data_IF_983410056137
#
_entry.id   IF_983410056137
#
_cell.length_a   1.000
_cell.length_b   1.000
_cell.length_c   1.000
_cell.angle_alpha   90.00
_cell.angle_beta   90.00
_cell.angle_gamma   90.00
#
_symmetry.space_group_name_H-M   'P 1'
#
loop_
_entity.id
_entity.type
_entity.pdbx_description
1 polymer ?
#
# COMPACT_ATOMS: atom_id res chain seq x y z
N UNK A 1 20.75 4.34 -16.95
CA UNK A 1 19.39 4.36 -15.95
C UNK A 1 19.09 4.08 -14.38
N UNK A 2 20.41 4.61 -13.79
CA UNK A 2 20.45 5.23 -12.31
C UNK A 2 19.68 6.71 -11.89
N UNK A 3 20.07 7.68 -13.26
CA UNK A 3 19.47 8.85 -12.82
C UNK A 3 17.72 8.51 -13.55
N UNK A 4 17.56 7.97 -14.55
CA UNK A 4 16.30 7.89 -14.67
C UNK A 4 15.06 7.03 -13.04
N UNK A 5 16.29 5.95 -12.67
CA UNK A 5 15.52 5.37 -11.37
C UNK A 5 15.35 6.35 -9.75
N UNK A 6 16.24 7.73 -10.02
CA UNK A 6 15.97 8.64 -9.15
C UNK A 6 15.24 9.52 -9.66
N UNK A 7 15.09 9.92 -10.83
CA UNK A 7 14.18 10.60 -11.36
C UNK A 7 12.46 10.63 -10.98
N UNK A 8 12.43 8.84 -11.29
CA UNK A 8 10.87 8.11 -10.75
C UNK A 8 10.63 8.35 -9.32
N UNK A 9 11.87 7.88 -8.88
CA UNK A 9 11.43 7.38 -7.20
C UNK A 9 11.09 9.23 -6.56
N UNK A 10 12.10 10.20 -7.21
CA UNK A 10 11.53 11.60 -6.50
C UNK A 10 10.30 11.87 -7.51
N UNK A 11 9.99 11.95 -8.10
CA UNK A 11 8.47 11.94 -8.88
C UNK A 11 7.56 11.42 -8.00
N UNK A 12 7.69 10.20 -8.02
CA UNK A 12 6.35 9.63 -7.18
C UNK A 12 6.49 10.26 -5.97
N UNK A 13 7.18 9.91 -4.98
CA UNK A 13 7.85 10.99 -3.99
C UNK A 13 6.60 12.06 -3.97
N UNK A 14 7.09 13.14 -4.69
CA UNK A 14 6.02 14.59 -4.78
C UNK A 14 4.92 14.28 -5.24
N UNK A 15 4.64 13.63 -6.44
CA UNK A 15 3.48 13.04 -6.65
C UNK A 15 2.13 12.65 -5.50
N UNK A 16 2.56 11.74 -4.64
CA UNK A 16 2.19 11.30 -3.46
C UNK A 16 1.91 12.07 -2.59
N UNK A 17 2.97 12.74 -2.24
CA UNK A 17 3.00 13.63 -1.26
C UNK A 17 2.18 14.99 -1.65
N UNK A 18 2.13 15.58 -2.83
CA UNK A 18 0.75 16.75 -3.23
C UNK A 18 -0.55 15.86 -2.93
N UNK A 19 -0.70 14.46 -3.91
CA UNK A 19 -1.80 13.62 -3.67
C UNK A 19 -2.21 13.55 -2.23
N UNK A 20 -1.51 13.24 -1.42
CA UNK A 20 -1.72 13.08 0.14
C UNK A 20 -2.16 13.93 0.96
N UNK A 21 -1.71 15.30 0.74
CA UNK A 21 -1.93 16.60 1.00
C UNK A 21 -3.39 16.89 0.60
N UNK A 22 -3.69 16.81 -0.78
CA UNK A 22 -4.76 17.33 -1.10
C UNK A 22 -5.83 16.48 -0.56
N UNK A 23 -5.73 14.87 -0.40
CA UNK A 23 -6.60 14.26 0.05
C UNK A 23 -6.74 14.30 1.48
N UNK A 24 -5.65 14.56 2.52
CA UNK A 24 -5.96 14.69 4.13
C UNK A 24 -7.16 16.02 4.00
N UNK A 25 -6.91 17.70 3.71
CA UNK A 25 -7.57 18.36 3.64
C UNK A 25 -8.87 17.93 3.28
N UNK A 26 -9.19 17.78 2.25
CA UNK A 26 -10.79 17.09 1.98
C UNK A 26 -10.95 15.83 2.90
N UNK A 27 -10.53 14.96 2.78
CA UNK A 27 -11.61 14.37 3.51
C UNK A 27 -11.19 14.57 5.05
N UNK A 28 -10.63 15.36 5.80
CA UNK A 28 -10.69 16.02 7.02
C UNK A 28 -12.39 17.26 6.90
N UNK A 29 -12.63 17.52 5.90
CA UNK A 29 -13.44 18.53 5.60
C UNK A 29 -14.65 17.65 5.79
N UNK A 30 -14.79 16.61 4.98
CA UNK A 30 -16.00 15.38 4.73
C UNK A 30 -16.04 14.69 5.68
N UNK A 31 -15.21 14.99 6.94
CA UNK A 31 -15.70 13.65 7.65
C UNK A 31 -16.24 14.50 8.94
N UNK A 32 -16.85 15.98 8.68
CA UNK A 32 -17.85 16.32 9.43
C UNK A 32 -19.07 16.52 8.72
N UNK A 33 -19.69 15.56 7.74
CA UNK A 33 -21.18 15.45 7.00
C UNK A 33 -20.47 14.03 7.12
N UNK A 34 -20.09 13.44 6.59
CA UNK A 34 -19.98 11.72 6.42
C UNK A 34 -18.76 11.25 7.11
N UNK A 35 -19.68 10.08 7.69
CA UNK A 35 -18.40 9.28 8.50
C UNK A 35 -17.32 8.29 7.79
N UNK A 36 -16.53 8.29 8.35
CA UNK A 36 -15.19 7.91 7.99
C UNK A 36 -15.27 6.50 7.19
N UNK A 37 -16.57 5.50 7.76
CA UNK A 37 -16.34 4.03 7.08
C UNK A 37 -16.79 4.38 5.71
N UNK A 38 -17.80 4.83 5.19
CA UNK A 38 -18.12 5.39 3.80
C UNK A 38 -17.22 5.89 2.53
N UNK A 39 -16.65 6.86 3.54
CA UNK A 39 -15.30 7.52 3.09
C UNK A 39 -14.32 6.25 2.55
N UNK A 40 -14.03 6.01 3.55
CA UNK A 40 -13.39 4.75 3.36
C UNK A 40 -13.46 3.76 2.57
N UNK A 41 -14.50 3.21 2.26
CA UNK A 41 -15.44 2.15 1.16
C UNK A 41 -14.96 2.71 0.09
N UNK A 42 -15.55 3.73 -0.59
CA UNK A 42 -15.42 4.09 -1.21
C UNK A 42 -13.98 4.42 -1.96
N UNK A 43 -12.98 4.99 -1.26
CA UNK A 43 -11.72 4.63 -1.20
C UNK A 43 -11.03 3.18 -1.47
N UNK A 44 -11.45 2.37 -1.35
CA UNK A 44 -11.11 1.16 -1.25
C UNK A 44 -12.10 0.80 -2.42
N UNK A 45 -12.94 0.78 -2.72
CA UNK A 45 -13.88 0.59 -4.14
C UNK A 45 -13.00 1.03 -5.20
N UNK A 46 -12.53 2.25 -5.14
CA UNK A 46 -11.54 3.00 -5.85
C UNK A 46 -10.24 2.30 -6.65
N UNK A 47 -9.49 2.19 -5.72
CA UNK A 47 -8.36 1.44 -5.42
C UNK A 47 -8.11 0.18 -5.93
N UNK A 48 -9.39 -0.37 -5.53
CA UNK A 48 -9.70 -2.31 -6.09
C UNK A 48 -10.38 -2.16 -7.48
N UNK A 49 -10.70 -0.88 -8.05
CA UNK A 49 -11.30 -0.45 -9.50
C UNK A 49 -9.64 -0.41 -10.59
N UNK A 50 -9.04 0.30 -9.56
CA UNK A 50 -7.80 0.83 -10.34
C UNK A 50 -6.91 -0.37 -10.55
N UNK A 51 -6.60 -1.32 -9.54
CA UNK A 51 -5.98 -2.33 -9.74
C UNK A 51 -6.41 -3.50 -10.64
N UNK A 52 -7.87 -3.61 -10.23
CA UNK A 52 -8.26 -4.46 -11.06
C UNK A 52 -8.22 -4.42 -12.88
N UNK A 53 -8.60 -3.08 -12.84
CA UNK A 53 -8.06 -2.88 -14.44
C UNK A 53 -6.34 -2.80 -14.92
N UNK A 54 -5.18 -2.25 -13.79
CA UNK A 54 -4.13 -2.61 -14.07
C UNK A 54 -3.20 -3.77 -13.67
N UNK A 55 -4.30 -5.14 -13.39
CA UNK A 55 -3.81 -6.15 -14.07
C UNK A 55 -4.61 -6.73 -15.23
N UNK A 56 -5.84 -6.45 -15.17
CA UNK A 56 -6.62 -7.21 -16.81
C UNK A 56 -6.08 -6.32 -18.11
N UNK A 57 -5.19 -4.80 -18.01
CA UNK A 57 -4.79 -5.05 -19.23
C UNK A 57 -3.27 -4.87 -18.81
N UNK A 58 -2.99 -5.36 -18.10
CA UNK A 58 -1.05 -5.07 -18.05
C UNK A 58 -1.00 -6.12 -18.87
N UNK A 59 0.87 -5.67 -19.30
CA UNK A 59 1.43 -7.42 -20.03
C UNK A 59 2.25 -7.63 -19.08
N UNK A 60 2.61 -9.00 -19.43
CA UNK A 60 3.12 -9.84 -18.38
C UNK A 60 4.57 -9.55 -17.35
N UNK A 61 4.33 -9.62 -16.20
CA UNK A 61 5.67 -9.55 -15.60
C UNK A 61 6.72 -10.20 -15.89
N UNK A 62 7.81 -9.90 -16.30
CA UNK A 62 8.88 -11.12 -16.40
C UNK A 62 9.66 -11.65 -15.09
N UNK A 63 9.50 -12.60 -14.92
CA UNK A 63 10.16 -13.39 -13.85
C UNK A 63 11.56 -12.95 -13.32
N UNK A 64 11.72 -12.58 -11.92
CA UNK A 64 12.46 -11.95 -11.50
C UNK A 64 14.04 -13.51 -11.58
N UNK A 65 14.97 -13.34 -11.99
CA UNK A 65 16.18 -14.64 -12.05
C UNK A 65 17.26 -13.98 -10.88
N UNK A 66 17.07 -12.53 -10.60
CA UNK A 66 18.38 -12.41 -9.86
C UNK A 66 17.85 -12.29 -8.03
N UNK A 67 18.83 -12.72 -7.01
CA UNK A 67 18.45 -12.51 -5.69
C UNK A 67 18.23 -11.28 -5.25
N UNK A 68 17.22 -10.81 -4.45
CA UNK A 68 17.47 -9.74 -3.89
C UNK A 68 18.47 -9.77 -2.46
N UNK A 69 19.31 -8.47 -2.12
CA UNK A 69 20.07 -8.97 -1.60
C UNK A 69 20.00 -8.78 -0.21
N UNK A 70 20.59 -9.29 0.57
CA UNK A 70 19.92 -9.10 2.72
C UNK A 70 20.52 -8.08 3.08
N UNK A 71 21.32 -7.40 2.42
CA UNK A 71 21.26 -5.45 2.75
C UNK A 71 20.53 -4.48 2.57
N UNK A 72 19.69 -5.40 1.32
CA UNK A 72 18.56 -4.23 0.64
C UNK A 72 17.23 -4.78 1.56
N UNK A 73 17.31 -5.96 1.98
CA UNK A 73 15.83 -6.58 2.71
C UNK A 73 16.59 -5.18 4.47
N UNK A 74 16.92 -5.91 4.84
CA UNK A 74 17.51 -4.96 6.25
C UNK A 74 17.00 -2.99 5.77
N UNK A 75 17.57 -2.92 4.66
CA UNK A 75 17.24 -1.21 4.52
C UNK A 75 15.30 -1.35 4.56
N UNK A 76 14.76 -2.38 3.70
CA UNK A 76 13.56 -2.02 3.71
C UNK A 76 12.88 -2.22 5.12
N UNK A 77 13.22 -3.40 6.15
CA UNK A 77 12.58 -3.41 7.41
C UNK A 77 13.06 -1.76 8.33
N UNK A 78 14.17 -1.35 7.99
CA UNK A 78 14.58 -0.13 8.80
C UNK A 78 13.78 1.26 7.93
N UNK A 79 13.21 0.88 6.66
CA UNK A 79 13.14 2.67 6.24
C UNK A 79 11.10 2.19 6.63
N UNK A 80 10.73 0.93 6.53
CA UNK A 80 9.26 0.67 6.95
C UNK A 80 9.13 0.92 8.30
N UNK A 81 9.80 0.15 9.27
CA UNK A 81 10.03 0.65 10.95
C UNK A 81 9.85 2.11 10.90
N UNK A 82 10.78 2.46 10.74
CA UNK A 82 11.03 4.49 10.85
C UNK A 82 9.63 4.95 10.44
N UNK A 83 9.36 4.65 8.95
CA UNK A 83 7.90 5.40 8.59
C UNK A 83 6.72 4.82 9.79
N UNK A 84 6.30 3.63 10.49
CA UNK A 84 5.92 3.47 11.41
C UNK A 84 6.00 4.19 12.76
N UNK A 85 7.06 4.13 12.91
CA UNK A 85 7.34 5.30 14.33
C UNK A 85 6.98 6.81 14.13
N UNK A 86 7.20 7.18 12.84
CA UNK A 86 7.22 8.41 12.88
C UNK A 86 5.75 8.83 13.08
N UNK A 87 4.92 7.62 12.07
CA UNK A 87 3.05 7.58 11.97
C UNK A 87 2.76 7.69 13.34
N UNK A 88 2.97 6.90 14.13
CA UNK A 88 2.80 6.88 15.73
C UNK A 88 3.08 7.72 16.27
N UNK A 89 4.25 8.28 16.10
CA UNK A 89 4.64 9.85 17.06
C UNK A 89 3.76 10.75 16.63
N UNK A 90 3.53 10.87 14.62
CA UNK A 90 2.19 12.01 14.62
C UNK A 90 0.65 11.56 15.18
N UNK A 91 0.48 10.34 15.36
CA UNK A 91 -0.58 9.93 15.97
C UNK A 91 -0.83 10.93 17.44
N UNK A 92 0.44 10.53 18.44
CA UNK A 92 0.25 11.17 19.66
C UNK A 92 0.70 12.44 19.86
N UNK A 93 0.53 13.03 18.30
CA UNK A 93 0.58 14.97 18.21
C UNK A 93 -1.35 14.99 18.36
N UNK A 94 -2.01 14.06 18.32
CA UNK A 94 -3.68 14.67 18.30
C UNK A 94 -4.01 14.29 16.06
N UNK A 95 -3.18 14.01 15.55
CA UNK A 95 -3.24 13.79 14.25
C UNK A 95 -3.46 12.64 13.65
N UNK A 96 -4.42 11.85 13.77
CA UNK A 96 -4.65 10.72 13.40
C UNK A 96 -5.23 10.23 11.93
N UNK A 97 -5.04 11.37 10.86
CA UNK A 97 -5.72 11.19 9.88
C UNK A 97 -4.18 10.92 9.16
N UNK A 98 -3.39 12.26 9.36
CA UNK A 98 -2.21 12.75 8.70
C UNK A 98 -1.49 11.74 8.95
N UNK A 99 -1.55 10.80 10.70
CA UNK A 99 -0.85 9.36 11.07
C UNK A 99 -0.78 7.76 10.20
N UNK A 100 -2.43 7.98 10.01
CA UNK A 100 -2.64 7.11 9.26
C UNK A 100 -1.98 7.06 7.49
N UNK A 101 -1.70 8.46 7.06
CA UNK A 101 -1.28 8.66 6.12
C UNK A 101 -0.16 8.17 5.74
N UNK A 102 0.95 8.74 6.63
CA UNK A 102 2.45 8.43 6.58
C UNK A 102 2.53 7.16 6.99
N UNK A 103 1.57 6.20 7.58
CA UNK A 103 1.98 4.92 7.87
C UNK A 103 1.89 3.83 6.33
N UNK A 104 1.02 4.60 5.49
CA UNK A 104 0.74 3.22 4.41
C UNK A 104 2.05 3.39 3.40
N UNK A 105 2.86 4.75 3.23
CA UNK A 105 3.54 5.36 2.01
C UNK A 105 4.43 6.67 2.40
N UNK A 106 5.56 6.34 2.44
CA UNK A 106 6.04 5.88 1.12
C UNK A 106 7.59 4.94 1.42
N UNK A 107 7.73 4.27 2.45
CA UNK A 107 8.88 3.27 2.67
C UNK A 107 8.51 2.23 1.85
N UNK A 108 7.38 1.65 1.91
CA UNK A 108 7.13 0.27 1.50
C UNK A 108 7.87 0.17 0.15
N UNK A 109 6.23 0.70 -0.50
CA UNK A 109 6.23 0.78 -2.09
C UNK A 109 7.89 1.42 -3.15
N UNK A 110 7.67 2.41 -2.03
CA UNK A 110 9.76 2.77 -2.92
C UNK A 110 11.00 2.12 -2.91
N UNK A 111 10.77 1.90 -1.23
CA UNK A 111 11.87 0.51 -1.61
C UNK A 111 12.19 -0.52 -1.97
N UNK A 112 10.54 -1.26 -2.14
CA UNK A 112 10.08 -2.14 -2.93
C UNK A 112 10.59 -2.18 -5.00
N UNK A 113 10.23 -0.83 -4.74
CA UNK A 113 10.28 -0.93 -6.16
C UNK A 113 11.42 -0.15 -6.89
N UNK A 114 12.21 0.35 -5.75
CA UNK A 114 13.73 0.77 -6.28
C UNK A 114 14.77 -0.54 -5.94
N UNK A 115 13.92 -1.32 -5.09
CA UNK A 115 15.05 -3.09 -4.81
C UNK A 115 15.05 -3.81 -5.93
N UNK A 116 13.58 -3.69 -6.46
CA UNK A 116 13.57 -4.67 -8.01
C UNK A 116 14.35 -4.16 -9.19
N UNK A 117 14.13 -2.68 -9.03
CA UNK A 117 14.61 -2.40 -10.00
C UNK A 117 16.25 -2.56 -10.71
N UNK A 118 17.04 -2.18 -9.42
CA UNK A 118 18.33 -2.98 -9.14
C UNK A 118 18.85 -3.90 -9.22
N UNK A 119 17.60 -4.74 -8.83
CA UNK A 119 18.19 -6.45 -8.89
C UNK A 119 17.82 -7.01 -10.23
N UNK A 120 16.71 -6.69 -11.09
CA UNK A 120 15.82 -7.37 -11.80
C UNK A 120 15.62 -6.40 -13.36
N UNK A 121 16.08 -5.26 -13.14
CA UNK A 121 15.99 -4.09 -14.10
C UNK A 121 14.48 -3.42 -14.06
N UNK A 122 14.43 -2.72 -15.08
CA UNK A 122 13.04 -1.64 -15.03
C UNK A 122 11.38 -2.77 -15.27
N UNK A 123 11.86 -3.74 -15.79
CA UNK A 123 10.42 -4.64 -16.72
C UNK A 123 9.61 -5.03 -15.27
N UNK A 124 10.14 -5.42 -14.47
CA UNK A 124 9.81 -6.20 -13.23
C UNK A 124 8.96 -5.10 -12.82
N UNK A 125 9.07 -4.37 -12.04
CA UNK A 125 8.48 -3.34 -10.97
C UNK A 125 7.48 -2.65 -11.84
N UNK A 126 7.60 -2.50 -13.29
CA UNK A 126 6.65 -1.81 -14.09
C UNK A 126 5.37 -3.21 -14.42
N UNK A 127 5.79 -4.31 -14.73
CA UNK A 127 4.78 -5.57 -14.76
C UNK A 127 4.21 -5.55 -13.34
N UNK A 128 4.83 -5.61 -12.63
CA UNK A 128 4.32 -6.17 -10.71
C UNK A 128 3.16 -4.53 -10.52
N UNK A 129 3.55 -3.52 -11.19
CA UNK A 129 2.64 -2.53 -10.71
C UNK A 129 1.18 -2.85 -10.02
N UNK A 130 0.11 -3.29 -11.17
CA UNK A 130 -1.03 -3.93 -11.38
C UNK A 130 -1.11 -4.88 -9.91
N UNK A 131 -0.76 -5.67 -9.61
CA UNK A 131 -0.30 -6.53 -8.30
C UNK A 131 -0.38 -5.95 -7.07
N UNK A 132 0.75 -5.11 -7.76
CA UNK A 132 1.66 -4.24 -6.12
C UNK A 132 0.42 -3.25 -5.67
N UNK A 133 -0.93 -2.84 -6.49
CA UNK A 133 -1.56 -2.15 -6.19
C UNK A 133 -2.93 -2.80 -5.98
N UNK A 134 -3.08 -3.54 -6.31
CA UNK A 134 -4.43 -5.09 -5.37
C UNK A 134 -3.94 -4.74 -4.63
N UNK A 135 -2.66 -5.85 -4.46
CA UNK A 135 -2.52 -6.06 -2.76
C UNK A 135 -2.31 -4.91 -1.42
N UNK A 136 -1.73 -4.22 -2.35
CA UNK A 136 -1.91 -2.77 -0.92
C UNK A 136 -3.19 -2.60 -0.66
N UNK A 137 -4.49 -2.97 -1.72
CA UNK A 137 -5.78 -2.42 -0.89
C UNK A 137 -6.41 -3.80 0.24
N UNK A 138 -5.56 -4.18 0.31
CA UNK A 138 -5.25 -5.59 1.51
C UNK A 138 -5.60 -4.32 3.19
N UNK A 139 -4.54 -3.52 2.84
CA UNK A 139 -4.36 -2.77 4.43
C UNK A 139 -5.26 -1.51 4.56
N UNK A 140 -6.49 -1.36 3.38
CA UNK A 140 -7.17 -0.84 3.60
C UNK A 140 -8.26 -1.48 3.64
N UNK A 141 -8.71 -2.96 3.62
CA UNK A 141 -9.79 -3.89 4.03
C UNK A 141 -9.18 -3.54 5.48
N UNK A 142 -8.24 -3.88 5.30
CA UNK A 142 -7.69 -4.48 7.11
C UNK A 142 -8.48 -3.28 8.16
N UNK A 143 -8.17 -1.82 7.70
CA UNK A 143 -8.33 -0.84 7.90
C UNK A 143 -10.07 -0.56 8.48
N UNK A 144 -10.71 -0.95 7.36
CA UNK A 144 -12.42 -1.01 7.63
C UNK A 144 -12.56 -2.10 8.49
N UNK A 145 -11.78 -2.94 8.27
CA UNK A 145 -12.65 -4.18 9.37
C UNK A 145 -12.06 -3.63 11.20
N UNK A 146 -11.53 -3.16 11.09
CA UNK A 146 -10.71 -2.51 12.83
C UNK A 146 -11.75 -1.66 13.19
N UNK A 147 -12.64 -0.87 12.22
CA UNK A 147 -13.58 0.02 12.88
C UNK A 147 -14.73 -0.57 13.52
N UNK A 148 -15.25 -1.83 12.93
CA UNK A 148 -15.73 -2.80 13.44
C UNK A 148 -15.45 -3.61 15.12
N UNK A 149 -14.46 -4.08 15.34
CA UNK A 149 -13.76 -5.34 15.75
C UNK A 149 -12.81 -4.58 16.52
N UNK A 150 -12.09 -3.45 16.75
CA UNK A 150 -11.08 -3.06 17.51
C UNK A 150 -12.56 -2.85 18.87
N UNK A 151 -13.54 -2.05 18.61
CA UNK A 151 -14.48 -1.69 20.11
C UNK A 151 -15.01 -3.20 20.93
N UNK A 152 -14.88 -4.45 19.93
CA UNK A 152 -15.81 -5.26 19.98
C UNK A 152 -14.45 -6.14 21.06
N UNK A 153 -13.21 -6.15 20.05
CA UNK A 153 -12.31 -7.58 20.88
C UNK A 153 -10.78 -6.63 21.43
N UNK A 154 -10.84 -5.45 21.45
CA UNK A 154 -9.45 -4.37 21.62
C UNK A 154 -8.58 -4.59 20.53
N UNK A 155 -7.64 -4.25 20.77
CA UNK A 155 -6.39 -3.85 19.89
C UNK A 155 -5.39 -5.25 19.31
N UNK A 156 -5.32 -5.64 20.72
CA UNK A 156 -4.41 -7.34 19.87
C UNK A 156 -5.80 -8.16 19.57
N UNK A 157 -6.64 -8.75 20.24
CA UNK A 157 -7.07 -10.18 19.25
C UNK A 157 -8.03 -9.53 18.39
N UNK A 158 -8.34 -7.78 17.64
CA UNK A 158 -9.07 -7.22 16.90
C UNK A 158 -8.17 -7.27 15.80
N UNK A 159 -7.10 -7.51 15.96
CA UNK A 159 -5.85 -6.65 15.33
C UNK A 159 -5.59 -8.50 14.28
N UNK A 160 -5.55 -9.56 15.07
CA UNK A 160 -5.27 -10.36 14.67
C UNK A 160 -6.34 -11.23 14.10
N UNK A 161 -7.42 -10.61 14.20
CA UNK A 161 -8.75 -10.98 13.51
C UNK A 161 -8.59 -10.47 12.22
N UNK A 162 -8.69 -9.15 12.26
CA UNK A 162 -9.14 -8.22 11.40
C UNK A 162 -7.44 -8.41 9.83
N UNK A 163 -6.23 -9.67 10.43
CA UNK A 163 -5.46 -9.41 9.25
C UNK A 163 -5.72 -10.99 8.68
N UNK A 164 -6.20 -12.07 9.69
CA UNK A 164 -7.06 -12.91 9.30
C UNK A 164 -8.07 -12.73 7.94
N UNK A 165 -8.95 -12.36 8.48
CA UNK A 165 -10.36 -12.04 7.56
C UNK A 165 -9.79 -10.82 6.04
N UNK A 166 -9.04 -9.90 6.12
CA UNK A 166 -7.83 -9.43 5.21
C UNK A 166 -7.64 -10.36 4.07
N UNK A 167 -6.60 -11.17 4.60
CA UNK A 167 -5.85 -12.25 3.89
C UNK A 167 -6.85 -13.41 3.53
N UNK A 168 -7.76 -14.05 4.14
CA UNK A 168 -8.61 -15.07 3.55
C UNK A 168 -9.59 -14.46 3.06
N UNK A 169 -10.43 -13.18 2.89
CA UNK A 169 -11.69 -12.71 2.09
C UNK A 169 -11.02 -11.52 1.15
N UNK A 170 -9.85 -10.91 1.17
CA UNK A 170 -9.38 -10.18 -0.25
C UNK A 170 -7.76 -11.08 -0.34
N UNK A 171 -7.03 -10.81 0.17
CA UNK A 171 -5.66 -11.52 -0.23
C UNK A 171 -5.71 -12.02 -1.78
N UNK A 172 -6.22 -13.60 -0.60
CA UNK A 172 -5.83 -15.25 -0.97
C UNK A 172 -7.43 -15.00 -2.57
N UNK A 173 -7.88 -14.45 -2.67
CA UNK A 173 -9.21 -14.67 -3.85
C UNK A 173 -8.17 -13.76 -4.74
N UNK A 174 -8.02 -12.23 -5.07
CA UNK A 174 -7.33 -11.48 -5.18
C UNK A 174 -5.66 -12.18 -5.56
N UNK A 175 -5.05 -12.81 -4.86
CA UNK A 175 -3.87 -13.39 -5.32
C UNK A 175 -4.00 -14.68 -6.52
N UNK A 176 -4.85 -15.47 -6.26
CA UNK A 176 -5.33 -16.29 -6.91
C UNK A 176 -6.08 -15.56 -7.99
N UNK A 177 -6.66 -14.91 -8.65
CA UNK A 177 -7.36 -14.09 -9.25
C UNK A 177 -5.90 -14.00 -10.18
N UNK A 178 -4.74 -12.91 -9.65
CA UNK A 178 -3.85 -12.34 -10.23
C UNK A 178 -2.62 -13.42 -11.50
N UNK A 179 -2.76 -14.06 -10.41
CA UNK A 179 -1.69 -15.40 -10.65
C UNK A 179 -2.42 -16.01 -11.88
N UNK A 180 -3.75 -16.23 -11.90
CA UNK A 180 -4.41 -16.74 -13.17
C UNK A 180 -4.77 -15.31 -14.09
N UNK A 181 -4.25 -14.39 -14.30
CA UNK A 181 -4.16 -13.53 -14.99
C UNK A 181 -3.07 -13.54 -15.84
N UNK A 182 -1.60 -13.03 -15.25
CA UNK A 182 -0.81 -12.70 -15.67
C UNK A 182 0.52 -14.15 -16.19
N UNK A 183 0.15 -15.37 -15.47
CA UNK A 183 1.20 -16.47 -15.78
C UNK A 183 0.36 -17.92 -16.39
N UNK A 184 -0.77 -16.91 -17.44
CA UNK A 184 -1.25 -17.56 -18.60
C UNK A 184 -0.61 -17.26 -19.91
#
# INVERSE_FOLDING_TARGET
>A
EKYLLIAVAIFSVIFWLVTAGVSTVMVEEISNFIDPIYIGFIAVLFAFILGFFAVSKGGEAPSGSNSVSLYSIMMRGLAAGGAIGLSVWIAALGLPFISGVVSVFPAIFLTTMVSLWLAQGRAVPVGATGPMMLGSSSVSIYALICILLFPLYGVWVGSIVCWLLSVIFYSVPVGVWTWRTIDV
#
